data_IF_605481688195
#
_entry.id   IF_605481688195
#
_cell.length_a   1.000
_cell.length_b   1.000
_cell.length_c   1.000
_cell.angle_alpha   90.00
_cell.angle_beta   90.00
_cell.angle_gamma   90.00
#
_symmetry.space_group_name_H-M   'P 1'
#
loop_
_entity.id
_entity.type
_entity.pdbx_description
1 polymer ?
#
# COMPACT_ATOMS: atom_id res chain seq x y z
N UNK A 1 -39.77 2.90 9.42
CA UNK A 1 -39.25 3.52 8.09
C UNK A 1 -37.69 1.95 8.25
N UNK A 2 -38.05 1.11 7.68
CA UNK A 2 -36.58 -0.12 8.04
C UNK A 2 -35.53 0.13 6.90
N UNK A 3 -34.54 1.04 7.50
CA UNK A 3 -33.18 1.30 6.57
C UNK A 3 -32.39 0.19 5.93
N UNK A 4 -33.05 -1.11 5.69
CA UNK A 4 -32.36 -2.24 5.49
C UNK A 4 -32.32 -2.21 3.81
N UNK A 5 -32.69 -1.42 3.15
CA UNK A 5 -32.51 -1.79 1.87
C UNK A 5 -30.71 -2.21 1.44
N UNK A 6 -30.35 -3.76 1.74
CA UNK A 6 -29.20 -3.65 1.44
C UNK A 6 -28.43 -3.48 -0.49
N UNK A 7 -27.61 -2.90 0.22
CA UNK A 7 -26.60 -2.42 -1.35
C UNK A 7 -26.84 -3.55 -2.30
N UNK A 8 -26.62 -4.55 -2.18
CA UNK A 8 -26.75 -5.98 -3.05
C UNK A 8 -27.69 -7.12 -2.67
N UNK A 9 -28.55 -7.21 -3.33
CA UNK A 9 -29.39 -8.78 -3.61
C UNK A 9 -28.69 -9.80 -2.87
N UNK A 10 -29.69 -10.87 -1.89
CA UNK A 10 -28.95 -12.03 -2.27
C UNK A 10 -28.24 -12.77 -2.41
N UNK A 11 -28.80 -12.62 -4.18
CA UNK A 11 -28.36 -13.84 -5.30
C UNK A 11 -27.01 -13.16 -5.18
N UNK A 12 -26.59 -11.36 -6.02
CA UNK A 12 -25.40 -10.74 -5.74
C UNK A 12 -24.40 -10.82 -4.65
N UNK A 13 -24.39 -11.07 -3.50
CA UNK A 13 -23.74 -11.36 -2.82
C UNK A 13 -23.71 -12.70 -2.52
N UNK A 14 -24.54 -13.98 -2.70
CA UNK A 14 -24.19 -15.47 -3.33
C UNK A 14 -23.14 -15.77 -4.49
N UNK A 15 -23.21 -15.16 -5.47
CA UNK A 15 -22.20 -14.95 -6.29
C UNK A 15 -21.19 -14.11 -6.13
N UNK A 16 -21.44 -13.08 -5.77
CA UNK A 16 -19.92 -12.46 -5.06
C UNK A 16 -19.00 -13.05 -4.05
N UNK A 17 -19.87 -13.80 -3.03
CA UNK A 17 -18.79 -14.84 -2.41
C UNK A 17 -18.11 -15.81 -2.88
N UNK A 18 -18.73 -16.71 -4.03
CA UNK A 18 -18.71 -17.35 -4.59
C UNK A 18 -17.69 -17.45 -6.00
N UNK A 19 -17.48 -15.99 -5.97
CA UNK A 19 -16.26 -15.70 -6.68
C UNK A 19 -14.83 -15.12 -5.99
N UNK A 20 -15.00 -14.29 -4.49
CA UNK A 20 -14.06 -13.83 -3.86
C UNK A 20 -13.38 -15.44 -3.27
N UNK A 21 -14.21 -16.42 -3.38
CA UNK A 21 -13.44 -17.78 -3.35
C UNK A 21 -12.40 -18.49 -3.98
N UNK A 22 -12.96 -17.72 -4.92
CA UNK A 22 -11.88 -18.14 -6.04
C UNK A 22 -10.35 -17.61 -6.69
N UNK A 23 -10.63 -16.41 -6.61
CA UNK A 23 -9.62 -15.23 -6.55
C UNK A 23 -9.87 -14.07 -5.32
N UNK A 24 -9.33 -13.88 -4.68
CA UNK A 24 -9.43 -13.07 -3.26
C UNK A 24 -9.36 -11.37 -4.01
N UNK A 25 -9.25 -11.02 -4.99
CA UNK A 25 -8.70 -9.73 -5.74
C UNK A 25 -10.37 -10.08 -6.78
N UNK A 26 -10.92 -8.69 -5.94
CA UNK A 26 -12.23 -8.33 -6.73
C UNK A 26 -11.98 -6.64 -7.03
N UNK A 27 -12.91 -6.38 -8.21
CA UNK A 27 -13.59 -5.09 -7.98
C UNK A 27 -14.98 -4.69 -8.51
N UNK A 28 -15.44 -4.21 -7.31
CA UNK A 28 -16.99 -4.04 -6.89
C UNK A 28 -17.08 -2.62 -7.78
N UNK A 29 -18.49 -2.23 -8.50
CA UNK A 29 -18.99 -0.73 -8.55
C UNK A 29 -19.41 -0.37 -9.99
N UNK A 30 -19.84 0.76 -10.65
CA UNK A 30 -19.95 1.04 -11.81
C UNK A 30 -18.53 1.06 -12.28
N UNK A 31 -18.59 1.12 -13.63
CA UNK A 31 -17.39 1.34 -14.47
C UNK A 31 -16.15 2.76 -13.88
N UNK A 32 -15.39 3.08 -14.08
CA UNK A 32 -14.87 3.85 -13.67
C UNK A 32 -15.26 4.14 -11.55
N UNK A 33 -16.17 3.39 -11.36
CA UNK A 33 -16.08 3.72 -9.89
C UNK A 33 -15.99 2.26 -8.72
N UNK A 34 -14.55 1.83 -9.34
CA UNK A 34 -14.73 0.26 -9.17
C UNK A 34 -14.01 0.45 -7.12
N UNK A 35 -14.46 0.42 -6.43
CA UNK A 35 -13.85 -0.69 -5.28
C UNK A 35 -12.77 -1.31 -5.04
N UNK A 36 -11.94 -1.53 -4.59
CA UNK A 36 -11.28 -2.75 -4.73
C UNK A 36 -11.38 -3.51 -3.15
N UNK A 37 -11.65 -4.60 -3.31
CA UNK A 37 -11.31 -5.42 -2.26
C UNK A 37 -10.37 -6.70 -2.32
N UNK A 38 -9.46 -6.29 -1.54
CA UNK A 38 -8.24 -7.00 -1.66
C UNK A 38 -8.05 -6.99 -0.18
N UNK A 39 -7.18 -8.51 0.55
CA UNK A 39 -6.14 -8.66 1.68
C UNK A 39 -5.30 -7.36 1.97
N UNK A 40 -5.28 -6.78 2.86
CA UNK A 40 -4.12 -5.94 3.13
C UNK A 40 -3.81 -6.00 4.70
N UNK A 41 -2.40 -5.86 4.85
CA UNK A 41 -1.79 -5.90 6.23
C UNK A 41 -1.45 -3.77 6.33
N UNK A 42 -1.55 -3.76 7.46
CA UNK A 42 -1.00 -2.27 8.03
C UNK A 42 -0.21 -2.60 9.04
N UNK A 43 1.68 -1.55 9.42
CA UNK A 43 1.99 -1.44 10.03
C UNK A 43 1.58 -0.18 10.48
N UNK A 44 1.48 0.09 12.32
CA UNK A 44 1.72 1.67 12.68
C UNK A 44 2.96 1.23 13.80
N UNK A 45 4.10 2.58 12.54
CA UNK A 45 5.59 2.31 13.58
C UNK A 45 5.46 3.65 14.15
N UNK A 46 5.87 3.71 15.46
CA UNK A 46 6.26 4.44 16.40
C UNK A 46 7.59 4.81 16.46
N UNK A 47 7.68 6.17 17.08
CA UNK A 47 8.74 6.64 16.43
C UNK A 47 9.35 7.89 17.14
N UNK A 48 10.51 8.12 17.31
CA UNK A 48 10.75 9.71 17.88
C UNK A 48 11.26 10.76 16.55
N UNK A 49 12.18 11.71 17.30
CA UNK A 49 12.35 13.11 15.77
C UNK A 49 13.85 11.92 15.35
N UNK A 50 14.36 11.60 16.22
CA UNK A 50 15.68 11.23 15.58
C UNK A 50 15.58 10.10 14.93
N UNK A 51 14.60 9.26 14.70
CA UNK A 51 14.51 8.11 14.28
C UNK A 51 13.58 8.38 12.72
N UNK A 52 13.33 9.40 12.39
CA UNK A 52 12.60 9.47 11.30
C UNK A 52 13.37 9.28 10.24
N UNK A 53 14.41 9.77 10.08
CA UNK A 53 15.64 9.70 8.64
C UNK A 53 15.66 7.79 8.70
N UNK A 54 15.95 7.01 10.14
CA UNK A 54 16.07 5.39 10.06
C UNK A 54 14.75 4.74 9.27
N UNK A 55 13.52 5.44 9.59
CA UNK A 55 12.18 4.87 9.44
C UNK A 55 12.17 4.84 7.76
N UNK A 56 12.47 6.36 7.35
CA UNK A 56 13.14 6.21 6.46
C UNK A 56 13.31 5.67 5.10
N UNK A 57 14.55 5.24 5.94
CA UNK A 57 15.31 4.82 4.89
C UNK A 57 14.76 3.16 4.90
N UNK A 58 14.34 2.48 5.59
CA UNK A 58 13.55 1.22 5.96
C UNK A 58 12.39 1.02 4.82
N UNK A 59 11.51 2.03 4.93
CA UNK A 59 9.98 2.31 4.56
C UNK A 59 10.88 2.52 2.40
N UNK A 60 11.29 2.86 2.46
CA UNK A 60 11.78 2.67 1.09
C UNK A 60 12.76 1.93 0.79
N UNK A 61 13.20 1.31 1.46
CA UNK A 61 14.00 -0.43 0.76
C UNK A 61 12.85 -1.14 1.04
N UNK A 62 11.51 -1.30 2.03
CA UNK A 62 10.57 -1.59 1.59
C UNK A 62 9.85 -1.97 0.37
N UNK A 63 9.80 -0.69 0.08
CA UNK A 63 9.16 -0.24 -1.17
C UNK A 63 9.57 -1.01 -2.52
N UNK A 64 11.15 -0.45 -2.20
CA UNK A 64 11.94 -1.03 -3.45
C UNK A 64 12.23 -3.07 -3.57
N UNK A 65 11.83 -3.54 -2.59
CA UNK A 65 11.81 -5.19 -2.08
C UNK A 65 10.36 -5.82 -2.57
N UNK A 66 9.24 -4.61 -2.02
CA UNK A 66 8.42 -4.82 -2.62
C UNK A 66 8.08 -5.05 -3.60
N UNK A 67 8.57 -3.73 -4.91
CA UNK A 67 8.50 -3.72 -6.50
C UNK A 67 9.84 -4.74 -6.85
N UNK A 68 10.65 -4.96 -6.31
CA UNK A 68 11.31 -5.67 -6.81
C UNK A 68 11.39 -7.30 -7.24
N UNK A 69 10.83 -7.55 -5.54
CA UNK A 69 10.80 -9.33 -5.05
C UNK A 69 9.59 -9.59 -4.78
N UNK A 70 8.44 -9.35 -4.80
CA UNK A 70 6.79 -9.38 -4.54
C UNK A 70 5.88 -9.00 -5.30
N UNK A 71 5.89 -8.38 -5.95
CA UNK A 71 4.97 -8.11 -6.95
C UNK A 71 5.28 -8.96 -7.98
N UNK A 72 3.86 -9.72 -8.13
CA UNK A 72 4.56 -10.52 -9.51
C UNK A 72 3.74 -9.46 -11.14
N UNK A 73 3.80 -7.77 -11.04
CA UNK A 73 3.05 -7.00 -11.89
C UNK A 73 3.57 -5.55 -11.55
N UNK A 74 4.48 -5.35 -12.79
CA UNK A 74 5.15 -3.92 -12.23
C UNK A 74 4.17 -2.83 -11.84
N UNK A 75 3.98 -1.98 -11.08
CA UNK A 75 3.43 -0.86 -11.02
C UNK A 75 3.39 -0.02 -12.48
N UNK A 76 2.45 0.17 -11.77
CA UNK A 76 1.40 1.24 -13.06
C UNK A 76 1.32 2.76 -12.94
N UNK A 77 0.65 3.11 -11.68
CA UNK A 77 0.63 4.45 -11.09
C UNK A 77 1.54 4.50 -10.00
N UNK A 78 2.24 5.21 -9.66
CA UNK A 78 3.10 6.38 -8.49
C UNK A 78 2.87 7.55 -7.73
N UNK A 79 2.80 8.01 -6.72
CA UNK A 79 2.40 8.96 -6.14
C UNK A 79 3.34 9.47 -5.07
N UNK A 80 3.68 10.59 -5.26
CA UNK A 80 4.18 10.95 -4.51
C UNK A 80 4.11 12.70 -3.87
N UNK A 81 3.84 13.05 -3.08
CA UNK A 81 3.53 14.43 -2.16
C UNK A 81 3.41 15.69 -3.34
N UNK A 82 3.18 15.40 -4.41
CA UNK A 82 2.84 16.52 -5.40
C UNK A 82 1.38 16.70 -5.74
N UNK A 83 0.62 15.46 -5.18
CA UNK A 83 -0.80 15.73 -4.66
C UNK A 83 -1.60 15.18 -6.26
N UNK A 84 -0.60 14.60 -6.86
CA UNK A 84 -1.29 13.59 -8.60
C UNK A 84 -0.37 12.45 -8.42
N UNK A 85 -1.09 11.09 -9.11
CA UNK A 85 -0.20 10.46 -9.45
C UNK A 85 -0.32 10.10 -10.73
N UNK A 86 0.80 9.70 -11.30
CA UNK A 86 1.54 9.72 -12.36
C UNK A 86 2.18 8.30 -12.80
N UNK A 87 2.50 8.25 -14.51
CA UNK A 87 2.95 6.89 -14.55
C UNK A 87 3.92 6.02 -13.79
N UNK A 88 3.86 5.04 -13.62
CA UNK A 88 5.29 4.50 -12.80
C UNK A 88 6.16 4.08 -13.54
N UNK A 89 6.27 4.05 -14.89
CA UNK A 89 7.34 3.53 -16.10
C UNK A 89 8.29 4.63 -16.57
N UNK A 90 7.41 6.22 -16.41
CA UNK A 90 7.99 7.50 -17.07
C UNK A 90 8.61 8.37 -15.59
N UNK A 91 8.27 7.78 -13.75
CA UNK A 91 8.29 8.71 -13.02
C UNK A 91 8.76 7.70 -11.92
N UNK A 92 10.06 6.75 -12.30
CA UNK A 92 10.74 5.63 -11.51
C UNK A 92 11.64 6.81 -10.70
N UNK A 93 11.74 7.65 -9.68
CA UNK A 93 12.61 8.00 -8.84
C UNK A 93 13.93 6.99 -8.55
N UNK A 94 14.74 7.28 -8.35
CA UNK A 94 15.91 6.54 -7.18
C UNK A 94 15.78 6.36 -6.30
N UNK A 95 16.34 6.04 -5.27
CA UNK A 95 16.25 5.78 -4.01
C UNK A 95 17.14 7.18 -3.24
N UNK A 96 18.10 7.41 -3.78
CA UNK A 96 18.35 9.29 -3.37
C UNK A 96 17.39 10.04 -3.63
N UNK A 97 16.94 9.90 -4.71
CA UNK A 97 15.76 10.99 -5.10
C UNK A 97 14.47 10.77 -3.77
N UNK A 98 14.22 9.13 -3.85
CA UNK A 98 13.23 9.06 -2.41
C UNK A 98 13.72 10.12 -1.14
N UNK A 99 14.46 9.76 -0.40
CA UNK A 99 15.11 10.30 0.05
C UNK A 99 15.19 11.53 0.67
N UNK A 100 15.82 12.33 -0.65
CA UNK A 100 15.92 13.62 -0.53
C UNK A 100 14.71 14.53 -0.54
N UNK A 101 13.61 13.80 -1.27
CA UNK A 101 11.91 14.22 -1.30
C UNK A 101 11.43 14.45 0.20
N UNK A 102 11.85 13.34 0.72
CA UNK A 102 10.97 12.96 1.78
C UNK A 102 11.79 13.84 3.22
N UNK A 103 13.12 14.01 3.15
CA UNK A 103 13.45 15.00 3.90
C UNK A 103 13.28 16.22 3.83
N UNK A 104 12.86 16.67 2.51
CA UNK A 104 12.73 17.84 1.98
C UNK A 104 11.00 18.37 2.63
N UNK A 105 10.09 17.55 2.76
CA UNK A 105 8.50 17.03 2.87
C UNK A 105 8.63 17.81 3.94
N UNK A 106 9.38 16.52 5.11
CA UNK A 106 9.51 16.77 6.22
C UNK A 106 9.35 18.41 7.18
N UNK A 107 10.83 18.96 6.79
CA UNK A 107 11.10 20.31 6.64
C UNK A 107 10.16 21.06 6.49
N UNK A 108 9.36 20.57 5.17
CA UNK A 108 7.71 21.67 5.08
C UNK A 108 6.91 21.49 5.16
N UNK A 109 6.34 19.94 5.76
CA UNK A 109 5.04 19.44 5.62
C UNK A 109 4.72 18.61 7.05
N UNK A 110 3.99 18.38 8.23
CA UNK A 110 3.82 17.39 8.81
C UNK A 110 3.53 15.80 8.64
N UNK A 111 3.65 15.82 6.96
CA UNK A 111 3.33 15.02 6.21
C UNK A 111 4.01 14.36 5.11
N UNK A 112 4.57 13.19 5.33
CA UNK A 112 5.28 13.01 3.72
C UNK A 112 4.43 11.88 3.45
N UNK A 113 4.07 11.59 1.98
CA UNK A 113 3.43 10.59 1.31
C UNK A 113 3.90 9.70 -0.18
N UNK A 114 4.19 8.53 -0.06
CA UNK A 114 4.80 7.52 -0.87
C UNK A 114 3.91 6.47 -1.39
N UNK A 115 3.14 6.31 -2.03
CA UNK A 115 2.65 5.15 -3.05
C UNK A 115 2.44 4.55 -4.32
N UNK A 116 2.12 3.29 -4.63
CA UNK A 116 2.15 2.78 -5.80
C UNK A 116 1.42 1.75 -6.06
N UNK A 117 0.51 1.57 -7.10
CA UNK A 117 -0.40 0.63 -7.65
C UNK A 117 -0.38 0.10 -8.86
N UNK A 118 -0.56 -1.56 -9.08
CA UNK A 118 -0.95 -1.72 -10.24
C UNK A 118 -2.09 -1.55 -11.14
N UNK A 119 -2.93 -0.89 -9.76
CA UNK A 119 -4.48 -0.76 -10.59
C UNK A 119 -4.09 0.71 -12.00
N UNK A 120 -4.85 0.30 -12.77
CA UNK A 120 -5.41 1.50 -13.63
C UNK A 120 -5.24 2.81 -12.89
N UNK A 121 -6.35 3.01 -12.01
CA UNK A 121 -6.47 4.18 -11.21
C UNK A 121 -6.35 3.58 -9.58
N UNK A 122 -5.95 4.82 -9.08
CA UNK A 122 -5.66 4.71 -7.52
C UNK A 122 -6.76 4.19 -6.72
N UNK A 123 -8.08 4.77 -7.22
CA UNK A 123 -9.19 4.00 -6.87
C UNK A 123 -9.33 2.70 -6.64
N UNK A 124 -8.78 1.81 -7.62
CA UNK A 124 -9.25 0.42 -8.33
C UNK A 124 -8.78 -0.26 -6.98
N UNK A 125 -9.00 -1.56 -7.26
CA UNK A 125 -8.37 -3.02 -6.39
C UNK A 125 -7.23 -3.15 -7.26
N UNK A 126 -6.01 -2.67 -6.59
CA UNK A 126 -4.52 -3.24 -7.43
C UNK A 126 -4.37 -4.85 -6.61
N UNK A 127 -4.05 -5.35 -7.24
CA UNK A 127 -3.26 -6.76 -6.44
C UNK A 127 -2.31 -6.55 -5.43
N UNK A 128 -1.63 -5.45 -6.40
CA UNK A 128 -0.69 -4.66 -4.76
C UNK A 128 -0.62 -3.40 -4.94
N UNK A 129 -0.50 -2.89 -3.85
CA UNK A 129 -0.77 -1.66 -3.54
C UNK A 129 0.73 -1.04 -2.07
N UNK A 130 1.83 -0.08 -2.76
CA UNK A 130 2.23 0.03 -1.14
C UNK A 130 2.20 1.82 -1.25
N UNK A 131 1.67 1.46 0.21
CA UNK A 131 1.42 3.12 0.61
C UNK A 131 1.83 3.38 2.26
N UNK A 132 3.06 4.32 1.96
CA UNK A 132 3.41 5.14 3.48
C UNK A 132 2.94 6.20 3.87
N UNK A 133 2.92 6.44 4.76
CA UNK A 133 2.48 7.85 5.19
C UNK A 133 2.98 7.88 6.82
N UNK A 134 3.83 9.04 6.38
CA UNK A 134 4.80 9.76 8.08
C UNK A 134 4.11 10.82 8.58
N UNK A 135 3.67 10.84 9.56
CA UNK A 135 3.41 12.15 9.98
C UNK A 135 4.14 12.51 11.53
N UNK A 136 4.18 14.01 11.26
CA UNK A 136 4.92 14.04 12.65
C UNK A 136 4.07 15.44 13.19
N UNK A 137 2.71 14.90 13.89
CA UNK A 137 2.01 15.64 14.77
C UNK A 137 2.46 15.66 16.03
N UNK A 138 2.39 16.81 17.17
CA UNK A 138 2.69 17.11 17.86
C UNK A 138 2.77 15.98 19.09
N UNK A 139 1.84 15.37 18.81
CA UNK A 139 1.11 14.32 20.07
C UNK A 139 0.99 12.78 19.80
N UNK A 140 1.85 12.18 17.96
CA UNK A 140 1.67 11.08 17.37
C UNK A 140 2.70 10.82 16.39
N UNK A 141 3.86 10.23 16.82
CA UNK A 141 4.79 10.54 15.39
C UNK A 141 4.53 8.95 14.97
N UNK A 142 3.92 8.54 14.30
CA UNK A 142 3.73 7.55 13.80
C UNK A 142 4.07 7.27 12.33
N UNK A 143 4.38 5.99 11.35
CA UNK A 143 4.68 5.96 10.42
C UNK A 143 3.41 4.83 9.97
N UNK A 144 2.72 5.10 8.78
CA UNK A 144 1.43 3.59 8.80
C UNK A 144 1.93 3.01 7.73
N UNK A 145 2.44 2.21 7.43
CA UNK A 145 2.95 1.17 6.18
C UNK A 145 1.62 0.48 5.66
N UNK A 146 0.79 0.74 4.81
CA UNK A 146 0.16 -0.08 4.34
C UNK A 146 0.42 -1.12 2.96
N UNK A 147 0.25 -2.28 2.93
CA UNK A 147 0.81 -3.09 1.67
C UNK A 147 -1.23 -3.93 1.63
N UNK A 148 -1.05 -3.78 0.09
CA UNK A 148 -1.92 -4.78 -0.10
C UNK A 148 -0.76 -6.01 -1.15
N UNK A 149 -1.92 -7.18 -1.16
CA UNK A 149 -1.20 -9.05 -2.01
C UNK A 149 -1.84 -9.30 -2.52
N UNK A 150 -1.37 -9.76 -3.52
CA UNK A 150 -1.96 -10.82 -4.56
C UNK A 150 -2.34 -12.12 -3.85
N UNK A 151 -3.60 -12.64 -3.12
CA UNK A 151 -3.57 -13.79 -2.55
C UNK A 151 -3.16 -15.25 -3.29
N UNK A 152 -2.83 -15.01 -4.49
CA UNK A 152 -2.73 -16.46 -5.34
C UNK A 152 -1.11 -16.37 -5.22
N UNK A 153 -0.42 -15.00 -5.51
CA UNK A 153 1.06 -15.16 -5.02
C UNK A 153 1.46 -15.52 -3.62
N UNK A 154 0.65 -15.19 -2.70
CA UNK A 154 0.78 -15.36 -1.32
C UNK A 154 0.79 -16.61 -0.87
N UNK A 155 -0.03 -17.37 -1.18
CA UNK A 155 -0.05 -19.09 -1.64
C UNK A 155 0.88 -19.90 -1.98
N UNK A 156 1.19 -19.21 -3.00
CA UNK A 156 2.46 -19.83 -3.56
C UNK A 156 3.35 -19.68 -3.03
N UNK A 157 3.62 -18.44 -2.25
CA UNK A 157 4.87 -17.75 -1.93
C UNK A 157 4.95 -17.68 -0.35
N UNK A 158 4.46 -18.40 0.45
CA UNK A 158 4.11 -18.52 1.91
C UNK A 158 5.49 -18.28 2.44
N UNK A 159 6.58 -19.15 2.25
CA UNK A 159 7.47 -19.13 3.14
C UNK A 159 8.66 -17.74 2.70
N UNK A 160 8.66 -17.18 1.32
CA UNK A 160 9.22 -16.36 1.14
C UNK A 160 8.83 -14.88 1.69
N UNK A 161 7.10 -14.51 1.98
CA UNK A 161 6.73 -13.81 2.17
C UNK A 161 7.15 -13.79 3.80
N UNK A 162 7.03 -15.05 4.67
CA UNK A 162 7.09 -15.30 6.51
C UNK A 162 8.82 -14.46 6.63
N UNK A 163 9.59 -15.11 5.64
CA UNK A 163 10.96 -14.62 5.39
C UNK A 163 10.98 -13.35 4.92
N UNK A 164 10.83 -12.76 4.63
CA UNK A 164 10.50 -11.44 4.22
C UNK A 164 9.84 -10.31 5.35
N UNK A 165 8.79 -11.10 5.75
CA UNK A 165 8.13 -10.14 6.46
C UNK A 165 8.90 -9.93 8.06
N UNK A 166 9.61 -11.71 8.51
CA UNK A 166 10.65 -11.15 9.54
C UNK A 166 11.40 -10.10 9.58
N UNK A 167 12.29 -9.94 8.29
CA UNK A 167 13.01 -9.21 7.91
C UNK A 167 12.52 -7.88 8.03
N UNK A 168 11.82 -7.38 7.79
CA UNK A 168 10.32 -6.62 8.05
C UNK A 168 9.86 -5.92 9.15
N UNK A 169 9.92 -6.96 9.85
CA UNK A 169 9.29 -6.18 11.34
C UNK A 169 10.63 -6.58 12.12
N UNK A 170 11.53 -7.61 11.75
CA UNK A 170 13.05 -7.72 12.79
C UNK A 170 13.38 -5.73 12.19
N UNK A 171 13.34 -5.23 10.89
CA UNK A 171 13.65 -3.65 11.20
C UNK A 171 12.87 -2.94 11.61
N UNK A 172 11.78 -3.45 12.28
CA UNK A 172 11.70 -1.93 13.36
C UNK A 172 11.24 -2.42 15.00
N UNK A 173 11.62 -3.36 14.82
CA UNK A 173 11.66 -4.22 16.13
C UNK A 173 13.19 -4.30 17.41
N UNK A 174 13.87 -3.63 16.52
CA UNK A 174 15.46 -3.51 17.29
C UNK A 174 15.31 -2.43 17.86
#
# INVERSE_FOLDING_TARGET
MNDEELFLSQDEVTDYIAEFKKDSYHTYGYEQEEFGICPYITFYIYHQDNEVEEIANKIINIYEDFENKIIDKPFKRRYRDTGVWKNANKWKPSHKELINEMHQSFKRYPVYFIAATTGNSPNQSARWVFCAQFSDNNNSRYTTLKLSFGEKWYREHKSKWYLNRTGFVGDFFI
#
